data_IF_421329310890
#
_entry.id   IF_421329310890
#
_cell.length_a   1.000
_cell.length_b   1.000
_cell.length_c   1.000
_cell.angle_alpha   90.00
_cell.angle_beta   90.00
_cell.angle_gamma   90.00
#
_symmetry.space_group_name_H-M   'P 1'
#
loop_
_entity.id
_entity.type
_entity.pdbx_description
1 polymer ?
#
# COMPACT_ATOMS: atom_id res chain seq x y z
N UNK A 1 8.68 5.41 -6.83
CA UNK A 1 10.18 5.55 -6.40
C UNK A 1 9.59 4.44 -5.20
N UNK A 2 10.37 3.65 -4.90
CA UNK A 2 10.35 2.32 -4.20
C UNK A 2 10.42 3.51 -2.60
N UNK A 3 9.79 3.08 -1.88
CA UNK A 3 9.88 3.84 -0.33
C UNK A 3 9.90 2.38 0.39
N UNK A 4 9.49 1.69 0.43
CA UNK A 4 10.11 0.43 1.38
C UNK A 4 9.39 -1.16 0.80
N UNK A 5 9.96 -2.07 1.15
CA UNK A 5 9.43 -3.46 0.43
C UNK A 5 10.38 -4.43 1.87
N UNK A 6 8.92 -5.45 2.64
CA UNK A 6 9.49 -5.64 3.77
C UNK A 6 8.90 -6.79 3.98
N UNK A 7 9.08 -8.15 4.19
CA UNK A 7 8.59 -9.21 4.60
C UNK A 7 8.66 -9.56 6.13
N UNK A 8 7.56 -10.16 6.40
CA UNK A 8 6.60 -10.03 7.69
C UNK A 8 6.00 -11.85 7.35
N UNK A 9 6.84 -12.05 8.59
CA UNK A 9 5.94 -13.91 9.22
C UNK A 9 5.51 -13.55 11.07
N UNK A 10 4.05 -13.70 11.30
CA UNK A 10 3.61 -13.97 12.50
C UNK A 10 3.57 -12.61 13.22
N UNK A 11 3.58 -11.06 12.50
CA UNK A 11 3.74 -10.17 12.90
C UNK A 11 4.86 -9.44 13.16
N UNK A 12 6.23 -9.76 12.83
CA UNK A 12 7.45 -9.89 13.32
C UNK A 12 8.41 -9.56 11.71
N UNK A 13 8.73 -8.63 11.64
CA UNK A 13 9.58 -8.08 10.07
C UNK A 13 10.91 -8.99 10.32
N UNK A 14 10.74 -9.73 9.13
CA UNK A 14 11.85 -10.88 8.80
C UNK A 14 12.82 -10.19 8.09
N UNK A 15 12.83 -9.71 7.26
CA UNK A 15 13.58 -8.81 6.19
C UNK A 15 13.13 -7.69 5.29
N UNK A 16 13.71 -7.19 5.26
CA UNK A 16 13.65 -6.17 4.13
C UNK A 16 14.35 -6.32 2.44
N UNK A 17 13.74 -6.26 1.88
CA UNK A 17 14.06 -6.97 0.26
C UNK A 17 14.08 -6.22 -0.89
N UNK A 18 14.51 -6.98 -2.17
CA UNK A 18 14.35 -6.24 -3.17
C UNK A 18 13.01 -6.10 -3.92
N UNK A 19 12.65 -5.65 -5.25
CA UNK A 19 11.60 -5.89 -6.06
C UNK A 19 11.27 -7.70 -6.59
N UNK A 20 12.89 -7.48 -6.92
CA UNK A 20 13.14 -9.04 -7.74
C UNK A 20 12.73 -10.34 -6.52
N UNK A 21 13.40 -10.09 -5.33
CA UNK A 21 12.89 -11.45 -4.52
C UNK A 21 11.36 -11.41 -3.96
N UNK A 22 10.59 -10.54 -4.31
CA UNK A 22 9.26 -10.83 -3.98
C UNK A 22 8.69 -12.40 -4.25
N UNK A 23 8.49 -12.88 -4.96
CA UNK A 23 7.97 -14.21 -5.55
C UNK A 23 8.65 -15.01 -4.32
N UNK A 24 10.05 -15.21 -4.59
CA UNK A 24 10.87 -15.79 -3.39
C UNK A 24 9.84 -16.01 -2.41
N UNK A 25 9.65 -15.05 -1.15
CA UNK A 25 8.84 -14.84 -0.25
C UNK A 25 7.80 -15.01 -0.08
N UNK A 26 6.90 -14.91 -1.26
CA UNK A 26 5.26 -15.41 -1.45
C UNK A 26 5.35 -16.67 -1.49
N UNK A 27 6.08 -17.44 -2.40
CA UNK A 27 5.74 -18.95 -1.96
C UNK A 27 5.93 -19.69 -0.90
N UNK A 28 7.08 -19.02 0.35
CA UNK A 28 6.64 -19.36 1.72
C UNK A 28 5.42 -19.40 2.48
N UNK A 29 5.20 -20.40 3.10
CA UNK A 29 3.76 -20.27 3.83
C UNK A 29 3.99 -19.79 5.14
N UNK A 30 3.13 -19.00 5.20
CA UNK A 30 2.96 -17.22 6.77
C UNK A 30 3.75 -16.58 6.76
N UNK A 31 4.39 -16.08 5.24
CA UNK A 31 4.93 -14.85 4.89
C UNK A 31 3.97 -13.98 4.47
N UNK A 32 3.95 -12.74 4.80
CA UNK A 32 3.13 -11.79 3.79
C UNK A 32 4.26 -10.53 3.63
N UNK A 33 4.10 -9.74 2.50
CA UNK A 33 4.93 -8.54 1.66
C UNK A 33 4.31 -7.53 1.77
N UNK A 34 4.93 -6.43 2.53
CA UNK A 34 4.10 -5.20 2.19
C UNK A 34 5.14 -4.15 1.68
N UNK A 35 4.92 -3.75 1.13
CA UNK A 35 5.26 -2.77 -0.47
C UNK A 35 4.67 -1.46 -0.46
N UNK A 36 5.20 -0.52 -0.27
CA UNK A 36 5.33 1.00 -0.54
C UNK A 36 6.09 1.34 -1.49
N UNK A 37 5.30 2.02 -2.53
CA UNK A 37 5.73 3.32 -3.46
C UNK A 37 5.14 4.34 -3.20
N UNK A 38 6.08 5.94 -3.64
CA UNK A 38 5.56 6.70 -4.27
C UNK A 38 6.22 7.59 -5.47
N UNK A 39 4.59 7.85 -6.05
CA UNK A 39 5.02 8.47 -7.24
C UNK A 39 5.89 7.27 -8.54
N UNK A 40 5.51 6.13 -8.35
CA UNK A 40 6.24 5.06 -9.30
C UNK A 40 6.30 5.14 -10.93
N UNK A 41 7.45 4.75 -11.22
CA UNK A 41 7.65 4.51 -12.95
C UNK A 41 6.92 3.49 -13.06
N UNK A 42 6.45 3.13 -14.42
CA UNK A 42 5.83 2.32 -15.27
C UNK A 42 7.29 1.33 -15.25
N UNK A 43 8.24 1.28 -14.66
CA UNK A 43 8.96 -0.22 -14.78
C UNK A 43 8.87 -0.20 -13.37
N UNK A 44 8.40 -0.04 -12.40
CA UNK A 44 7.91 -0.43 -10.99
C UNK A 44 7.13 -1.06 -11.02
N UNK A 45 6.15 -0.16 -11.45
CA UNK A 45 4.80 -0.93 -11.67
C UNK A 45 4.42 -2.05 -12.97
N UNK A 46 5.21 -2.27 -13.56
CA UNK A 46 5.20 -3.31 -14.50
C UNK A 46 6.29 -4.78 -13.84
N UNK A 47 7.10 -4.26 -13.00
CA UNK A 47 7.70 -5.59 -11.98
C UNK A 47 6.94 -6.03 -11.17
N UNK A 48 6.02 -5.03 -10.34
CA UNK A 48 4.67 -5.54 -9.51
C UNK A 48 3.80 -6.54 -9.99
N UNK A 49 3.03 -6.11 -11.03
CA UNK A 49 2.57 -6.56 -11.55
C UNK A 49 2.80 -8.21 -12.12
N UNK A 50 4.23 -8.22 -12.28
CA UNK A 50 4.72 -9.59 -12.32
C UNK A 50 4.82 -10.56 -11.29
N UNK A 51 5.36 -9.81 -10.26
CA UNK A 51 5.73 -10.52 -9.16
C UNK A 51 4.24 -10.83 -8.12
N UNK A 52 3.15 -9.83 -8.31
CA UNK A 52 2.19 -10.33 -7.24
C UNK A 52 0.53 -10.56 -8.52
N UNK A 53 1.28 -11.04 -9.43
CA UNK A 53 0.06 -11.10 -10.57
C UNK A 53 -1.02 -10.30 -10.68
N UNK A 54 -1.18 -9.01 -10.65
CA UNK A 54 -2.00 -7.79 -10.59
C UNK A 54 -2.47 -7.82 -12.07
N UNK A 55 -4.12 -7.69 -11.84
CA UNK A 55 -4.79 -7.80 -12.63
C UNK A 55 -4.68 -5.97 -13.90
N UNK A 56 -4.63 -6.42 -15.32
CA UNK A 56 -4.21 -5.07 -15.55
C UNK A 56 -4.91 -4.07 -15.83
N UNK A 57 -6.14 -4.25 -15.93
CA UNK A 57 -7.42 -2.54 -15.12
C UNK A 57 -6.97 -2.11 -13.81
N UNK A 58 -6.51 -2.88 -13.00
CA UNK A 58 -6.53 -1.95 -11.54
C UNK A 58 -4.43 -1.58 -11.55
N UNK A 59 -4.03 -2.23 -12.62
CA UNK A 59 -2.26 -1.54 -12.99
C UNK A 59 -2.68 -0.12 -13.73
N UNK A 60 -3.62 -0.38 -14.80
CA UNK A 60 -3.65 1.35 -15.67
C UNK A 60 -4.37 2.42 -14.52
N UNK A 61 -5.08 1.51 -13.81
CA UNK A 61 -5.97 2.85 -12.36
C UNK A 61 -5.11 3.03 -11.68
N UNK A 62 -4.07 2.48 -11.05
CA UNK A 62 -2.99 2.87 -10.11
C UNK A 62 -2.02 3.67 -11.28
N UNK A 63 -1.93 3.76 -12.36
CA UNK A 63 -0.62 4.39 -13.17
C UNK A 63 -0.77 5.84 -13.41
N UNK A 64 -2.47 5.83 -14.28
CA UNK A 64 -3.14 6.84 -14.45
C UNK A 64 -2.94 7.89 -13.36
N UNK A 65 -3.56 7.31 -12.02
CA UNK A 65 -4.30 8.07 -10.50
C UNK A 65 -4.74 9.49 -11.09
N UNK A 66 -5.81 10.00 -10.09
CA UNK A 66 -7.15 10.58 -9.88
C UNK A 66 -8.39 9.63 -9.99
N UNK A 67 -7.96 8.37 -9.76
CA UNK A 67 -9.26 7.45 -9.50
C UNK A 67 -10.12 7.86 -8.64
N UNK A 68 -11.61 7.65 -8.80
CA UNK A 68 -12.76 7.98 -8.07
C UNK A 68 -12.57 6.76 -6.47
N UNK A 69 -12.73 7.52 -5.21
CA UNK A 69 -12.59 6.23 -4.21
C UNK A 69 -13.77 4.97 -4.43
N UNK A 70 -12.93 3.46 -4.75
CA UNK A 70 -13.48 3.04 -4.86
C UNK A 70 -12.99 1.24 -4.05
N UNK A 71 -13.60 -0.07 -4.44
CA UNK A 71 -13.19 -0.99 -3.96
C UNK A 71 -13.65 -2.18 -4.67
N UNK A 72 -12.48 -2.27 -5.57
CA UNK A 72 -13.29 -3.87 -6.97
C UNK A 72 -12.12 -4.97 -5.89
N UNK A 73 -12.64 -6.05 -6.46
CA UNK A 73 -12.47 -7.44 -6.41
C UNK A 73 -11.59 -7.82 -7.59
N UNK A 74 -10.63 -8.62 -7.77
CA UNK A 74 -9.76 -9.35 -8.59
C UNK A 74 -9.67 -10.66 -8.26
N UNK A 75 -10.08 -11.80 -8.23
CA UNK A 75 -9.65 -12.71 -7.21
C UNK A 75 -9.76 -13.06 -6.27
N UNK A 76 -8.20 -13.06 -5.69
CA UNK A 76 -8.18 -12.95 -4.45
C UNK A 76 -7.12 -12.16 -4.29
N UNK A 77 -7.29 -10.79 -5.08
CA UNK A 77 -6.87 -9.81 -4.59
C UNK A 77 -8.29 -8.16 -4.24
N UNK A 78 -7.71 -7.80 -3.49
CA UNK A 78 -8.50 -6.33 -3.38
C UNK A 78 -7.66 -5.16 -3.61
N UNK A 79 -8.08 -4.11 -5.04
CA UNK A 79 -8.15 -2.82 -5.04
C UNK A 79 -8.96 -1.84 -4.42
N UNK A 80 -8.13 -1.33 -3.62
CA UNK A 80 -8.87 -0.19 -2.85
C UNK A 80 -8.41 1.18 -3.06
N UNK A 81 -8.96 2.23 -3.85
CA UNK A 81 -8.39 4.03 -3.80
C UNK A 81 -8.63 4.37 -2.98
N UNK A 82 -8.07 5.52 -2.35
CA UNK A 82 -8.73 6.60 -1.23
C UNK A 82 -8.14 7.61 -1.59
N UNK A 83 -8.65 8.90 -1.29
CA UNK A 83 -8.40 10.10 -1.21
C UNK A 83 -7.93 10.42 -0.35
N UNK A 84 -6.54 11.34 -0.60
CA UNK A 84 -6.12 12.03 0.83
C UNK A 84 -6.16 13.31 0.81
N UNK A 85 -6.49 14.14 1.83
CA UNK A 85 -6.29 15.72 1.83
C UNK A 85 -5.84 16.27 2.59
N UNK A 86 -4.75 16.77 1.97
CA UNK A 86 -4.03 17.88 2.70
C UNK A 86 -4.01 19.28 2.43
N UNK A 87 -3.57 20.01 3.63
CA UNK A 87 -3.13 22.02 2.79
C UNK A 87 -1.59 21.81 2.42
N UNK A 88 -1.67 22.58 1.52
CA UNK A 88 -0.54 22.70 1.15
C UNK A 88 0.31 23.82 1.97
N UNK A 89 1.40 25.04 1.56
CA UNK A 89 1.98 25.92 2.73
C UNK A 89 1.06 27.11 2.40
N UNK A 90 -0.04 27.67 1.59
CA UNK A 90 -0.48 28.73 1.17
C UNK A 90 -1.99 28.01 1.71
N UNK A 91 -2.01 27.07 2.80
CA UNK A 91 -3.61 26.79 3.00
C UNK A 91 -4.89 26.46 1.80
N UNK A 92 -4.31 25.78 0.83
CA UNK A 92 -5.18 25.53 -0.23
C UNK A 92 -5.11 23.96 -0.36
N UNK A 93 -6.61 23.53 -0.29
CA UNK A 93 -6.66 21.96 -0.32
C UNK A 93 -5.65 21.16 -1.43
N UNK A 94 -5.41 20.33 -1.58
CA UNK A 94 -4.46 19.40 -2.11
C UNK A 94 -5.17 18.15 -2.02
N UNK A 95 -6.23 17.35 -3.33
CA UNK A 95 -6.05 16.53 -2.88
C UNK A 95 -5.02 15.01 -3.74
N UNK A 96 -5.08 14.12 -3.23
CA UNK A 96 -4.34 12.81 -3.65
C UNK A 96 -4.16 11.91 -3.58
N UNK A 97 -4.15 10.37 -3.78
CA UNK A 97 -4.61 9.62 -3.62
C UNK A 97 -3.56 8.21 -2.91
N UNK A 98 -3.73 7.30 -2.62
CA UNK A 98 -3.87 5.96 -1.89
C UNK A 98 -4.19 4.64 -2.58
N UNK A 99 -3.92 4.17 -3.29
CA UNK A 99 -4.37 2.62 -4.00
C UNK A 99 -3.61 1.97 -3.40
N UNK A 100 -4.29 0.72 -3.08
CA UNK A 100 -3.85 -0.31 -2.05
C UNK A 100 -4.33 -1.32 -2.71
N UNK A 101 -3.59 -2.33 -3.13
CA UNK A 101 -3.82 -4.04 -3.17
C UNK A 101 -3.41 -4.82 -2.20
N UNK A 102 -4.21 -5.48 -1.64
CA UNK A 102 -4.16 -6.28 -0.55
C UNK A 102 -5.00 -8.12 -0.98
N UNK A 103 -3.58 -8.98 -0.67
CA UNK A 103 -4.31 -10.54 -0.95
C UNK A 103 -3.95 -10.95 0.21
N UNK A 104 -3.71 -12.15 0.25
CA UNK A 104 -3.39 -13.09 1.81
C UNK A 104 -2.31 -13.50 2.03
N UNK A 105 -1.36 -12.77 0.97
CA UNK A 105 0.15 -12.74 1.54
C UNK A 105 0.66 -11.79 0.93
N UNK A 106 0.26 -10.26 0.11
CA UNK A 106 0.51 -9.13 0.07
C UNK A 106 -0.07 -7.88 0.23
N UNK A 107 0.86 -6.84 0.76
CA UNK A 107 0.03 -5.75 0.32
C UNK A 107 0.88 -4.79 -0.18
N UNK A 108 0.43 -3.86 -1.59
CA UNK A 108 1.06 -3.09 -2.36
C UNK A 108 0.11 -1.29 -2.07
N UNK A 109 0.88 -0.56 -1.33
CA UNK A 109 0.32 0.97 -1.37
C UNK A 109 1.07 1.64 -2.34
N UNK A 110 0.50 2.14 -3.07
CA UNK A 110 1.16 3.37 -3.91
C UNK A 110 0.43 4.70 -3.67
N UNK A 111 1.03 5.69 -3.65
CA UNK A 111 0.48 7.04 -3.40
C UNK A 111 1.44 8.04 -4.79
N UNK A 112 0.15 8.57 -5.01
CA UNK A 112 0.25 9.73 -6.16
C UNK A 112 -0.16 11.12 -5.14
N UNK A 113 0.36 12.39 -5.40
CA UNK A 113 0.11 13.92 -5.23
C UNK A 113 -0.09 14.08 -3.83
N UNK A 114 0.06 13.18 -2.97
CA UNK A 114 0.19 13.34 -1.46
C UNK A 114 1.80 13.51 -0.53
N UNK A 115 1.97 14.75 0.04
CA UNK A 115 3.23 15.07 0.50
C UNK A 115 3.10 14.37 1.86
N UNK A 116 2.52 13.81 2.77
CA UNK A 116 2.30 12.87 3.80
C UNK A 116 2.90 11.38 2.89
N UNK A 117 3.67 10.56 3.59
CA UNK A 117 3.95 9.34 3.80
C UNK A 117 3.12 8.68 4.69
N UNK A 118 3.22 7.46 4.48
CA UNK A 118 2.65 6.58 5.72
C UNK A 118 3.51 5.80 6.55
N UNK A 119 4.90 6.34 6.63
CA UNK A 119 6.00 5.68 7.52
C UNK A 119 5.21 5.58 9.09
N UNK A 120 5.07 6.39 9.60
CA UNK A 120 4.23 6.18 10.93
C UNK A 120 3.07 5.08 11.12
N UNK A 121 2.42 5.00 9.71
CA UNK A 121 1.24 3.30 9.67
C UNK A 121 2.24 2.53 10.28
N UNK A 122 3.49 2.21 9.47
CA UNK A 122 4.43 0.98 9.71
C UNK A 122 5.16 0.89 10.68
N UNK A 123 5.98 1.86 11.46
CA UNK A 123 6.29 1.89 12.42
C UNK A 123 5.12 1.69 14.00
N UNK A 124 4.01 1.74 13.89
CA UNK A 124 2.83 1.43 14.40
C UNK A 124 2.49 0.72 14.12
N UNK A 125 2.48 -0.59 13.19
CA UNK A 125 2.07 -1.97 12.62
C UNK A 125 2.79 -2.39 13.49
N UNK A 126 4.38 -2.35 13.21
CA UNK A 126 5.55 -3.07 13.60
C UNK A 126 5.75 -3.36 15.21
N UNK A 127 5.07 -2.08 15.90
CA UNK A 127 5.09 -1.72 16.99
C UNK A 127 4.19 -2.87 17.76
N UNK A 128 2.80 -3.56 16.97
CA UNK A 128 1.95 -4.20 17.64
C UNK A 128 1.68 -5.45 16.65
N UNK A 129 2.76 -6.55 16.68
CA UNK A 129 2.92 -7.56 16.48
C UNK A 129 1.47 -8.25 16.45
N UNK A 130 1.29 -8.28 17.81
CA UNK A 130 -0.51 -9.19 18.11
C UNK A 130 -1.19 -8.54 17.10
N UNK A 131 -1.20 -7.78 16.40
CA UNK A 131 -2.16 -7.31 15.12
C UNK A 131 -1.53 -7.70 14.04
N UNK A 132 -0.30 -7.15 13.70
CA UNK A 132 0.31 -7.53 12.10
C UNK A 132 0.51 -8.84 12.13
N UNK A 133 0.22 -9.53 12.92
CA UNK A 133 -0.07 -11.46 12.50
C UNK A 133 -1.31 -11.38 11.57
N UNK A 134 -2.42 -10.74 11.82
CA UNK A 134 -3.88 -10.78 10.96
C UNK A 134 -3.46 -10.52 9.45
N UNK A 135 -2.21 -10.16 9.14
CA UNK A 135 -1.64 -9.72 7.63
C UNK A 135 -2.00 -8.68 6.90
N UNK A 136 -2.01 -8.99 5.90
CA UNK A 136 -2.34 -7.83 4.62
C UNK A 136 -4.16 -7.30 5.13
N UNK A 137 -4.74 -8.08 5.64
CA UNK A 137 -6.04 -7.16 6.19
C UNK A 137 -5.99 -6.34 7.20
N UNK A 138 -5.31 -6.51 7.91
CA UNK A 138 -4.65 -5.14 9.51
C UNK A 138 -4.33 -4.41 8.56
N UNK A 139 -2.74 -4.46 7.80
CA UNK A 139 -2.36 -3.38 7.19
C UNK A 139 -2.83 -2.56 6.20
N UNK A 140 -4.36 -3.04 5.54
CA UNK A 140 -4.93 -2.36 4.39
C UNK A 140 -6.18 -1.54 5.84
N UNK A 141 -6.52 -1.99 6.75
CA UNK A 141 -7.40 -1.42 7.75
C UNK A 141 -6.51 -0.15 8.11
N UNK A 142 -5.28 -0.65 8.40
CA UNK A 142 -4.27 0.65 9.34
C UNK A 142 -4.00 1.48 8.22
N UNK A 143 -3.83 1.42 6.69
CA UNK A 143 -3.46 2.33 5.98
C UNK A 143 -4.78 3.49 5.72
N UNK A 144 -6.24 2.82 5.97
CA UNK A 144 -7.71 3.12 5.57
C UNK A 144 -7.52 4.15 6.56
N UNK A 145 -7.37 3.71 7.83
CA UNK A 145 -7.77 4.52 9.51
C UNK A 145 -6.78 5.79 9.37
N UNK A 146 -5.53 5.65 9.12
CA UNK A 146 -4.55 6.45 8.58
C UNK A 146 -5.00 7.27 7.99
N UNK A 147 -5.94 7.00 6.81
CA UNK A 147 -6.29 8.33 5.57
C UNK A 147 -7.27 8.76 5.95
N UNK A 148 -8.35 8.34 6.82
CA UNK A 148 -9.77 9.37 7.28
C UNK A 148 -9.23 9.66 8.84
N UNK A 149 -8.32 9.98 9.36
CA UNK A 149 -7.70 10.26 10.59
C UNK A 149 -7.33 12.18 9.88
N UNK A 150 -6.85 11.57 9.15
CA UNK A 150 -6.32 12.83 8.14
C UNK A 150 -7.14 13.86 7.97
N UNK A 151 -8.38 13.50 7.30
CA UNK A 151 -9.91 14.19 7.15
C UNK A 151 -10.56 15.58 8.71
N UNK A 152 -10.00 14.63 9.60
CA UNK A 152 -10.37 15.42 11.10
C UNK A 152 -9.83 16.51 10.94
N UNK A 153 -8.42 17.41 10.63
CA UNK A 153 -7.99 18.83 10.86
C UNK A 153 -8.44 19.64 10.25
N UNK A 154 -9.23 18.98 9.04
CA UNK A 154 -9.70 19.93 7.83
C UNK A 154 -11.12 19.83 7.70
N UNK A 155 -12.01 19.14 8.87
CA UNK A 155 -13.09 19.45 8.67
C UNK A 155 -13.86 20.36 9.86
#
# INVERSE_FOLDING_TARGET
MLINCSVYRKGSKLAQIDLESISDYLAQPGCFVWVALGEPSDEELATLQREFGLHELAVEDAQVGHERPKIEEYGDTVFCVMHTIELDPADRLVVGEVDVFAAPNFVLSIRHHSRQGFAQVRERAEGEPHLLRDGAGFVLYALMDEVVDRYFPIL
#
